data_IF_783494312279
#
_entry.id   IF_783494312279
#
_cell.length_a   1.000
_cell.length_b   1.000
_cell.length_c   1.000
_cell.angle_alpha   90.00
_cell.angle_beta   90.00
_cell.angle_gamma   90.00
#
_symmetry.space_group_name_H-M   'P 1'
#
loop_
_entity.id
_entity.type
_entity.pdbx_description
1 polymer ?
#
# COMPACT_ATOMS: atom_id res chain seq x y z
N UNK A 1 9.99 -2.83 16.20
CA UNK A 1 9.31 -2.70 15.33
C UNK A 1 9.01 -3.29 14.02
N UNK A 2 9.56 -4.71 14.32
CA UNK A 2 9.92 -5.46 12.92
C UNK A 2 8.75 -6.28 12.44
N UNK A 3 7.79 -5.64 12.40
CA UNK A 3 6.65 -6.19 11.90
C UNK A 3 5.83 -5.37 10.27
N UNK A 4 6.02 -4.42 10.37
CA UNK A 4 5.27 -3.74 9.38
C UNK A 4 6.32 -3.86 7.99
N UNK A 5 7.59 -3.90 8.11
CA UNK A 5 8.38 -4.41 6.27
C UNK A 5 7.88 -5.51 6.34
N UNK A 6 8.22 -6.78 7.14
CA UNK A 6 8.07 -7.67 6.72
C UNK A 6 5.99 -8.50 6.59
N UNK A 7 5.43 -7.70 7.08
CA UNK A 7 3.87 -7.56 7.33
C UNK A 7 3.80 -6.75 5.35
N UNK A 8 4.24 -6.18 4.96
CA UNK A 8 4.53 -5.69 3.62
C UNK A 8 4.61 -6.46 2.55
N UNK A 9 5.80 -7.44 2.69
CA UNK A 9 6.59 -8.67 2.09
C UNK A 9 5.62 -9.67 1.95
N UNK A 10 4.51 -9.96 3.17
CA UNK A 10 3.62 -11.08 3.20
C UNK A 10 2.58 -10.57 2.52
N UNK A 11 2.09 -9.41 2.14
CA UNK A 11 0.87 -8.76 1.45
C UNK A 11 0.88 -9.01 0.42
N UNK A 12 2.57 -8.56 -0.19
CA UNK A 12 2.59 -8.65 -1.64
C UNK A 12 2.60 -10.35 -2.38
N UNK A 13 3.30 -11.20 -1.41
CA UNK A 13 3.54 -12.26 -1.65
C UNK A 13 2.07 -13.06 -1.79
N UNK A 14 1.08 -13.14 -0.77
CA UNK A 14 -0.39 -13.42 -0.63
C UNK A 14 -0.90 -12.77 -1.92
N UNK A 15 -0.50 -11.77 -2.59
CA UNK A 15 -1.57 -11.37 -3.81
C UNK A 15 -1.46 -12.52 -4.92
N UNK A 16 -0.85 -13.66 -4.81
CA UNK A 16 -0.85 -14.46 -5.87
C UNK A 16 -1.68 -15.25 -6.79
N UNK A 17 -2.54 -15.61 -5.80
CA UNK A 17 -4.00 -15.86 -6.44
C UNK A 17 -4.66 -15.64 -7.27
N UNK A 18 -5.61 -16.00 -8.43
CA UNK A 18 -5.63 -15.72 -9.83
C UNK A 18 -6.83 -14.89 -9.29
N UNK A 19 -7.75 -15.16 -8.73
CA UNK A 19 -8.56 -14.16 -7.81
C UNK A 19 -8.37 -12.95 -7.58
N UNK A 20 -7.31 -13.09 -6.66
CA UNK A 20 -6.65 -11.93 -6.30
C UNK A 20 -5.84 -11.02 -7.07
N UNK A 21 -5.72 -11.41 -8.45
CA UNK A 21 -4.84 -10.68 -9.22
C UNK A 21 -6.40 -10.54 -10.03
N UNK A 22 -6.75 -10.24 -10.68
CA UNK A 22 -8.26 -9.59 -11.22
C UNK A 22 -8.49 -8.78 -10.52
N UNK A 23 -8.48 -8.78 -8.96
CA UNK A 23 -9.22 -7.28 -8.34
C UNK A 23 -7.91 -5.83 -8.29
N UNK A 24 -6.34 -6.80 -8.30
CA UNK A 24 -5.63 -6.33 -8.52
C UNK A 24 -5.73 -5.34 -9.80
N UNK A 25 -5.48 -5.99 -10.56
CA UNK A 25 -5.96 -5.44 -12.22
C UNK A 25 -6.89 -4.36 -12.19
N UNK A 26 -8.24 -4.61 -11.47
CA UNK A 26 -8.96 -3.64 -11.51
C UNK A 26 -8.90 -2.22 -10.87
N UNK A 27 -8.24 -2.43 -9.55
CA UNK A 27 -7.51 -1.39 -8.51
C UNK A 27 -6.58 -0.56 -9.42
N UNK A 28 -5.65 -1.21 -9.95
CA UNK A 28 -4.80 -0.64 -10.66
C UNK A 28 -4.85 0.47 -11.82
N UNK A 29 -6.27 -0.18 -12.65
CA UNK A 29 -6.43 0.14 -13.81
C UNK A 29 -7.44 1.50 -13.44
N UNK A 30 -7.91 1.68 -12.35
CA UNK A 30 -9.03 2.50 -11.86
C UNK A 30 -7.92 3.94 -11.04
N UNK A 31 -6.86 3.33 -10.88
CA UNK A 31 -5.51 4.63 -10.19
C UNK A 31 -5.12 4.91 -11.28
N UNK A 32 -4.31 4.78 -12.40
CA UNK A 32 -3.62 4.99 -14.01
C UNK A 32 -4.99 5.84 -13.92
N UNK A 33 -6.31 5.17 -14.56
CA UNK A 33 -7.43 6.22 -14.95
C UNK A 33 -7.42 7.75 -14.09
N UNK A 34 -7.61 7.62 -12.90
CA UNK A 34 -7.64 8.62 -11.89
C UNK A 34 -6.54 9.60 -11.98
N UNK A 35 -5.46 8.78 -12.13
CA UNK A 35 -3.98 10.06 -12.35
C UNK A 35 -3.89 10.96 -13.39
N UNK A 36 -4.34 9.88 -14.55
CA UNK A 36 -4.17 10.39 -15.78
C UNK A 36 -5.32 11.94 -16.01
N UNK A 37 -6.47 11.98 -15.63
CA UNK A 37 -7.17 12.68 -15.28
C UNK A 37 -7.18 13.90 -14.31
N UNK A 38 -6.45 13.72 -13.87
CA UNK A 38 -5.93 14.66 -12.56
C UNK A 38 -4.25 15.35 -13.12
N UNK A 39 -3.49 15.02 -14.43
CA UNK A 39 -2.61 15.15 -14.39
C UNK A 39 -2.14 15.14 -16.25
N UNK A 40 -3.08 14.65 -16.80
CA UNK A 40 -2.97 14.59 -17.90
C UNK A 40 -2.08 13.08 -18.75
N UNK A 41 -2.41 12.79 -19.01
CA UNK A 41 -1.63 11.22 -20.03
C UNK A 41 -0.63 10.69 -19.85
N UNK A 42 0.61 11.73 -20.03
CA UNK A 42 1.97 12.22 -20.36
C UNK A 42 2.77 11.58 -19.20
N UNK A 43 3.27 10.28 -18.72
CA UNK A 43 4.30 10.06 -17.49
C UNK A 43 4.94 10.72 -17.12
N UNK A 44 6.09 11.40 -18.22
CA UNK A 44 7.24 12.62 -18.18
C UNK A 44 6.48 14.20 -17.24
N UNK A 45 5.29 13.92 -17.48
CA UNK A 45 4.81 15.23 -17.02
C UNK A 45 3.85 15.36 -15.97
N UNK A 46 3.18 13.93 -15.57
CA UNK A 46 2.55 13.41 -14.51
C UNK A 46 3.33 12.44 -13.55
N UNK A 47 3.53 12.78 -12.52
CA UNK A 47 4.50 12.48 -11.46
C UNK A 47 3.61 11.22 -10.94
N UNK A 48 1.95 11.28 -10.48
CA UNK A 48 1.15 10.21 -10.13
C UNK A 48 1.25 9.05 -10.89
N UNK A 49 0.67 9.35 -12.42
CA UNK A 49 0.57 8.44 -13.17
C UNK A 49 2.34 7.60 -13.60
N UNK A 50 3.73 8.36 -13.21
CA UNK A 50 4.36 7.46 -13.39
C UNK A 50 4.38 6.44 -12.42
N UNK A 51 3.97 6.58 -10.84
CA UNK A 51 4.00 5.94 -9.90
C UNK A 51 2.49 4.41 -9.77
N UNK A 52 1.51 5.16 -10.62
CA UNK A 52 0.34 4.14 -11.18
C UNK A 52 0.72 2.96 -11.87
N UNK A 53 1.30 3.41 -13.22
CA UNK A 53 2.25 2.81 -14.35
C UNK A 53 3.44 1.68 -13.46
N UNK A 54 4.24 2.19 -12.39
CA UNK A 54 5.37 1.67 -12.11
C UNK A 54 4.62 0.20 -11.02
N UNK A 55 3.85 0.62 -10.24
CA UNK A 55 3.47 -0.06 -9.59
C UNK A 55 2.59 -1.23 -10.31
N UNK A 56 2.01 -0.82 -11.23
CA UNK A 56 1.42 -2.21 -12.21
C UNK A 56 2.30 -2.83 -12.99
N UNK A 57 3.39 -2.17 -13.61
CA UNK A 57 4.21 -3.13 -13.52
C UNK A 57 5.13 -4.04 -12.31
N UNK A 58 4.94 -3.66 -11.43
CA UNK A 58 5.58 -4.24 -10.63
C UNK A 58 4.83 -5.23 -9.84
N UNK A 59 3.37 -5.12 -10.52
CA UNK A 59 2.32 -6.39 -10.16
C UNK A 59 2.07 -7.54 -11.35
N UNK A 60 3.08 -7.22 -12.34
CA UNK A 60 2.90 -7.88 -13.72
C UNK A 60 1.75 -7.65 -14.54
N UNK A 61 1.27 -6.32 -14.47
CA UNK A 61 -0.15 -6.44 -15.23
C UNK A 61 0.59 -6.15 -16.70
N UNK A 62 0.25 -6.63 -17.55
CA UNK A 62 0.21 -6.63 -19.37
C UNK A 62 -0.09 -4.50 -19.34
N UNK A 63 1.33 -4.56 -20.72
CA UNK A 63 1.42 -3.50 -20.76
C UNK A 63 -0.30 -2.50 -21.84
N UNK A 64 -0.36 -3.67 -22.57
CA UNK A 64 -1.72 -3.71 -23.28
C UNK A 64 -3.13 -2.99 -22.09
N UNK A 65 -2.78 -3.41 -20.84
CA UNK A 65 -3.83 -2.72 -19.80
C UNK A 65 -3.65 -1.56 -19.30
N UNK A 66 -2.47 -1.38 -19.24
CA UNK A 66 -1.95 -0.16 -18.76
C UNK A 66 -2.11 0.62 -20.10
N UNK A 67 -1.79 0.60 -20.86
CA UNK A 67 -1.74 1.74 -22.56
C UNK A 67 -3.52 2.06 -22.16
N UNK A 68 -4.27 1.05 -22.45
CA UNK A 68 -6.19 1.32 -22.42
C UNK A 68 -6.44 2.06 -21.01
N UNK A 69 -6.04 1.79 -20.02
CA UNK A 69 -6.29 2.90 -19.12
C UNK A 69 -5.77 4.17 -19.15
N UNK A 70 -4.77 4.15 -19.71
CA UNK A 70 -4.01 5.83 -19.60
C UNK A 70 -5.25 6.40 -20.96
N UNK A 71 -5.70 5.32 -22.02
CA UNK A 71 -6.74 5.92 -23.32
C UNK A 71 -7.61 6.46 -22.90
N UNK A 72 -8.43 5.73 -21.61
CA UNK A 72 -9.71 5.75 -21.06
C UNK A 72 -9.91 7.01 -19.96
N UNK A 73 -8.62 7.17 -19.38
CA UNK A 73 -8.61 8.65 -18.76
C UNK A 73 -7.87 9.79 -19.43
N UNK A 74 -7.72 9.61 -20.70
CA UNK A 74 -7.83 11.20 -21.45
C UNK A 74 -9.03 11.19 -22.27
N UNK A 75 -10.10 10.40 -22.03
CA UNK A 75 -11.67 11.03 -22.53
C UNK A 75 -11.64 10.39 -23.92
N UNK A 76 -11.03 8.79 -24.35
CA UNK A 76 -11.50 8.12 -25.41
C UNK A 76 -12.94 7.73 -24.89
N UNK A 77 -13.11 7.62 -23.85
CA UNK A 77 -14.84 6.75 -23.62
C UNK A 77 -15.45 7.91 -22.80
N UNK A 78 -16.87 7.38 -22.68
CA UNK A 78 -17.64 8.14 -21.81
C UNK A 78 -17.33 7.39 -19.96
N UNK A 79 -16.74 8.28 -19.50
CA UNK A 79 -15.92 7.60 -18.39
C UNK A 79 -16.95 8.03 -16.75
N UNK A 80 -17.08 6.15 -16.08
CA UNK A 80 -17.50 6.78 -14.60
C UNK A 80 -17.12 7.59 -14.13
N UNK A 81 -17.12 8.30 -13.74
CA UNK A 81 -16.80 9.46 -12.12
C UNK A 81 -16.33 8.75 -11.40
N UNK A 82 -15.00 8.33 -11.21
CA UNK A 82 -14.43 8.00 -9.90
C UNK A 82 -13.81 9.08 -8.84
N UNK A 83 -14.38 8.87 -7.76
CA UNK A 83 -14.09 9.47 -6.80
C UNK A 83 -13.61 9.20 -5.63
N UNK A 84 -12.36 10.23 -5.09
CA UNK A 84 -11.59 9.58 -4.18
C UNK A 84 -11.99 9.72 -2.91
N UNK A 85 -11.73 8.76 -1.96
CA UNK A 85 -12.14 8.94 -0.86
C UNK A 85 -11.56 8.35 0.57
N UNK A 86 -10.90 9.14 1.56
CA UNK A 86 -10.44 8.78 2.69
C UNK A 86 -11.68 8.16 3.36
N UNK A 87 -11.66 7.21 4.43
CA UNK A 87 -12.28 6.77 5.25
C UNK A 87 -11.75 5.85 6.45
N UNK A 88 -11.76 6.43 7.97
CA UNK A 88 -11.20 6.31 9.14
C UNK A 88 -11.61 5.80 10.14
N UNK A 89 -10.60 5.08 10.84
CA UNK A 89 -11.86 4.62 11.66
C UNK A 89 -10.76 3.20 13.08
N UNK A 90 -11.11 2.28 13.65
CA UNK A 90 -10.96 2.11 14.66
C UNK A 90 -11.12 0.68 14.57
N UNK A 91 -9.98 -0.47 14.53
CA UNK A 91 -10.24 -1.91 14.04
C UNK A 91 -9.96 -2.67 15.76
N UNK A 92 -9.95 -3.91 16.18
CA UNK A 92 -10.23 -4.39 17.76
C UNK A 92 -8.54 -4.15 18.35
N UNK A 93 -9.15 -3.56 19.50
CA UNK A 93 -7.66 -3.25 20.41
C UNK A 93 -7.36 -1.69 20.43
N UNK A 94 -7.63 -1.27 19.69
CA UNK A 94 -8.04 0.27 19.42
C UNK A 94 -6.97 0.32 17.90
N UNK A 95 -6.44 -0.62 17.15
CA UNK A 95 -5.55 -0.13 15.87
C UNK A 95 -6.63 0.82 15.03
N UNK A 96 -5.49 2.06 14.96
CA UNK A 96 -6.04 2.97 13.64
C UNK A 96 -6.02 2.10 12.04
N UNK A 97 -6.85 2.65 11.35
CA UNK A 97 -6.92 1.95 10.24
C UNK A 97 -7.65 2.85 9.26
N UNK A 98 -6.59 3.37 8.30
CA UNK A 98 -6.78 4.33 7.14
C UNK A 98 -7.38 3.62 5.58
N UNK A 99 -8.27 3.98 5.38
CA UNK A 99 -8.74 2.99 4.19
C UNK A 99 -8.49 4.28 3.06
N UNK A 100 -8.01 4.09 1.99
CA UNK A 100 -8.04 5.20 0.39
C UNK A 100 -8.68 4.19 -0.72
N UNK A 101 -9.47 4.98 -0.75
CA UNK A 101 -10.87 4.43 -2.13
C UNK A 101 -10.97 5.07 -3.02
N UNK A 102 -11.47 4.30 -4.48
CA UNK A 102 -11.71 5.11 -5.36
C UNK A 102 -13.21 4.06 -6.09
N UNK A 103 -14.10 4.95 -6.00
CA UNK A 103 -15.58 4.95 -6.23
C UNK A 103 -16.37 5.64 -6.90
N UNK A 104 -17.26 5.13 -7.64
CA UNK A 104 -18.11 5.82 -8.50
C UNK A 104 -19.35 6.20 -7.79
N UNK A 105 -19.67 5.68 -6.69
CA UNK A 105 -20.34 5.46 -5.88
C UNK A 105 -20.20 5.82 -4.31
N UNK A 106 -20.07 6.63 -3.52
CA UNK A 106 -19.60 6.88 -2.45
C UNK A 106 -20.34 6.44 -1.36
N UNK A 107 -21.61 6.37 -1.42
CA UNK A 107 -22.66 5.65 -0.31
C UNK A 107 -22.34 4.14 -0.03
N UNK A 108 -22.54 3.37 -1.26
CA UNK A 108 -22.00 1.58 -2.20
C UNK A 108 -20.90 1.29 -0.90
N UNK A 109 -19.66 2.24 -1.66
CA UNK A 109 -18.45 2.05 -0.84
C UNK A 109 -18.77 2.32 0.68
N UNK A 110 -19.27 3.54 1.17
CA UNK A 110 -18.94 3.59 2.72
C UNK A 110 -20.10 2.84 3.39
N UNK A 111 -20.77 1.93 2.78
CA UNK A 111 -21.56 1.33 4.00
C UNK A 111 -20.30 0.00 3.68
N UNK A 112 -20.29 -0.62 2.84
CA UNK A 112 -19.42 -2.00 2.37
C UNK A 112 -18.49 -1.53 3.37
N UNK A 113 -17.28 -0.36 3.49
CA UNK A 113 -16.78 -0.39 4.45
C UNK A 113 -16.49 -0.70 6.40
N UNK A 114 -17.96 0.35 6.21
CA UNK A 114 -18.43 0.21 7.33
C UNK A 114 -19.32 -1.44 8.14
N UNK A 115 -19.55 -1.94 6.91
CA UNK A 115 -19.92 -3.45 7.37
C UNK A 115 -19.00 -4.40 7.44
N UNK A 116 -17.61 -4.02 6.93
CA UNK A 116 -16.60 -4.71 7.45
C UNK A 116 -15.63 -4.40 8.50
N UNK A 117 -15.45 -3.32 8.81
CA UNK A 117 -15.43 -2.64 10.04
C UNK A 117 -16.35 -2.97 11.33
N UNK A 118 -17.56 -3.06 11.18
CA UNK A 118 -18.80 -3.70 12.27
C UNK A 118 -18.48 -5.34 12.41
N UNK A 119 -17.95 -6.15 11.44
CA UNK A 119 -17.95 -7.33 11.34
C UNK A 119 -16.24 -7.80 11.95
N UNK A 120 -15.56 -6.92 11.24
CA UNK A 120 -14.37 -6.93 12.02
C UNK A 120 -14.20 -6.38 13.63
N UNK A 121 -15.23 -6.48 14.12
CA UNK A 121 -15.09 -5.63 15.72
C UNK A 121 -14.37 -4.06 15.97
N UNK A 122 -14.84 -3.71 14.64
CA UNK A 122 -14.08 -2.55 14.79
C UNK A 122 -15.45 -1.13 14.69
N UNK A 123 -15.21 0.03 14.45
CA UNK A 123 -15.94 0.92 14.02
C UNK A 123 -15.20 2.23 13.03
N UNK A 124 -16.01 2.54 11.70
CA UNK A 124 -16.02 3.51 11.13
C UNK A 124 -16.27 4.96 12.01
N UNK A 125 -14.99 5.13 12.03
CA UNK A 125 -15.20 7.10 12.78
C UNK A 125 -15.64 8.31 11.55
N UNK A 126 -15.18 9.52 12.25
CA UNK A 126 -15.19 10.44 11.42
C UNK A 126 -14.05 11.05 10.86
N UNK A 127 -13.99 11.72 9.88
CA UNK A 127 -12.94 12.19 9.38
C UNK A 127 -12.19 13.19 9.92
N UNK A 128 -10.39 12.64 10.03
CA UNK A 128 -9.49 13.18 10.87
C UNK A 128 -8.93 12.45 11.89
N UNK A 129 -10.31 11.19 12.60
CA UNK A 129 -9.84 10.42 13.57
C UNK A 129 -8.70 10.13 13.77
N UNK A 130 -8.31 9.56 12.66
CA UNK A 130 -7.06 8.65 12.68
C UNK A 130 -5.89 9.22 11.46
N UNK A 131 -6.45 10.14 10.64
CA UNK A 131 -5.19 10.25 9.58
C UNK A 131 -4.10 11.02 10.28
N UNK A 132 -4.41 11.92 11.10
CA UNK A 132 -2.98 12.58 12.18
C UNK A 132 -1.61 11.79 12.05
N UNK A 133 -2.19 10.18 12.22
CA UNK A 133 -1.04 9.07 13.33
C UNK A 133 -0.70 8.92 12.08
N UNK A 134 -0.69 8.95 10.34
CA UNK A 134 -0.35 8.32 9.23
C UNK A 134 0.41 9.88 8.34
N UNK A 135 1.65 9.28 7.88
CA UNK A 135 2.33 10.38 6.71
C UNK A 135 2.53 9.36 5.56
N UNK A 136 2.02 10.10 3.94
CA UNK A 136 2.36 9.90 2.96
C UNK A 136 3.86 9.67 2.81
N UNK A 137 4.52 8.60 2.82
CA UNK A 137 5.94 7.95 2.67
C UNK A 137 6.08 7.44 1.30
N UNK A 138 7.19 7.36 0.62
CA UNK A 138 8.17 6.32 -0.44
C UNK A 138 8.50 5.49 0.51
N UNK A 139 7.98 3.65 0.46
CA UNK A 139 9.06 2.88 1.26
C UNK A 139 9.89 1.65 -0.06
N UNK A 140 10.60 1.71 0.48
CA UNK A 140 11.22 0.28 -0.19
C UNK A 140 11.32 -0.55 0.38
N UNK A 141 11.37 -1.79 -0.06
CA UNK A 141 11.68 -2.82 1.22
C UNK A 141 12.80 -3.85 0.14
N UNK A 142 14.12 -4.12 0.96
CA UNK A 142 14.67 -5.00 0.29
C UNK A 142 15.19 -5.90 1.27
N UNK A 143 15.81 -7.10 0.73
CA UNK A 143 15.83 -8.28 1.83
C UNK A 143 17.79 -8.14 1.51
N UNK A 144 18.32 -7.76 3.10
CA UNK A 144 19.47 -7.77 3.33
C UNK A 144 20.13 -9.36 2.97
N UNK A 145 19.75 -10.19 3.17
CA UNK A 145 20.22 -11.49 2.94
C UNK A 145 21.43 -11.40 3.82
N UNK A 146 22.84 -11.88 2.90
CA UNK A 146 24.30 -11.86 3.03
C UNK A 146 24.98 -10.66 3.09
N UNK A 147 24.29 -9.38 2.78
CA UNK A 147 24.94 -7.88 3.02
C UNK A 147 24.99 -7.59 4.10
N UNK A 148 25.62 -6.51 4.59
CA UNK A 148 25.84 -6.06 5.66
C UNK A 148 24.90 -4.98 5.42
N UNK A 149 23.88 -4.64 6.71
CA UNK A 149 22.68 -4.20 6.56
C UNK A 149 22.89 -2.59 7.15
N UNK A 150 24.39 -2.00 7.62
CA UNK A 150 24.52 -1.04 7.97
C UNK A 150 25.06 -0.30 6.54
N UNK A 151 25.90 -1.03 5.52
CA UNK A 151 26.29 -0.24 4.79
C UNK A 151 25.14 0.09 3.96
N UNK A 152 24.22 -1.04 3.58
CA UNK A 152 23.14 -1.23 2.90
C UNK A 152 22.29 0.45 3.23
N UNK A 153 22.51 0.47 4.17
CA UNK A 153 21.39 2.00 4.97
C UNK A 153 22.05 2.87 4.63
N UNK A 154 23.40 2.85 4.75
CA UNK A 154 24.26 4.25 4.75
C UNK A 154 24.44 4.73 3.04
N UNK A 155 23.75 3.25 1.93
CA UNK A 155 24.05 3.54 0.38
C UNK A 155 22.52 4.53 0.09
N UNK A 156 21.11 3.54 0.95
CA UNK A 156 20.45 4.45 0.54
C UNK A 156 20.13 6.00 1.29
N UNK A 157 20.48 6.32 2.32
CA UNK A 157 20.78 7.50 2.93
C UNK A 157 21.45 8.47 1.61
N UNK A 158 22.61 8.11 1.47
CA UNK A 158 23.48 8.69 0.26
C UNK A 158 22.82 8.88 -1.28
N UNK A 159 21.50 7.96 -1.16
CA UNK A 159 20.79 7.81 -2.36
C UNK A 159 19.33 9.15 -2.18
N UNK A 160 19.51 9.49 -1.13
CA UNK A 160 18.37 10.51 -1.03
C UNK A 160 17.01 9.91 0.14
N UNK A 161 17.19 8.82 0.36
CA UNK A 161 16.48 8.23 2.04
C UNK A 161 16.26 9.01 2.75
N UNK A 162 15.31 9.60 3.55
CA UNK A 162 15.07 10.25 4.58
C UNK A 162 15.06 9.74 5.81
N UNK A 163 14.68 8.29 5.73
CA UNK A 163 14.98 7.46 7.31
C UNK A 163 15.17 6.01 6.74
N UNK A 164 16.05 5.39 7.40
CA UNK A 164 16.15 3.76 6.95
C UNK A 164 16.28 2.91 8.54
N UNK A 165 15.30 1.98 8.22
CA UNK A 165 15.19 0.93 9.44
C UNK A 165 15.30 -0.19 9.16
N UNK A 166 16.63 -0.67 9.79
CA UNK A 166 16.93 -2.19 10.05
C UNK A 166 16.32 -3.13 10.66
N UNK A 167 15.77 -4.25 10.33
CA UNK A 167 14.80 -5.56 10.86
C UNK A 167 15.78 -6.94 10.70
N UNK A 168 15.94 -7.32 11.22
CA UNK A 168 16.91 -8.59 10.59
C UNK A 168 17.17 -8.73 9.25
N UNK A 169 16.38 -9.20 8.58
CA UNK A 169 16.69 -9.94 7.34
C UNK A 169 16.49 -8.91 6.34
N UNK A 170 15.59 -7.91 6.72
CA UNK A 170 14.64 -6.89 5.74
C UNK A 170 15.14 -5.64 6.60
N UNK A 171 15.45 -4.27 4.95
CA UNK A 171 15.75 -2.68 5.48
C UNK A 171 14.44 -2.56 4.62
N UNK A 172 13.96 -1.57 5.34
CA UNK A 172 12.79 -0.64 4.71
C UNK A 172 13.59 1.01 4.65
N UNK A 173 13.45 1.59 3.91
CA UNK A 173 14.14 3.11 3.53
C UNK A 173 12.94 3.48 3.12
N UNK A 174 12.08 4.81 3.52
CA UNK A 174 11.85 5.56 3.85
C UNK A 174 12.28 7.13 3.11
N UNK A 175 11.16 7.29 1.90
CA UNK A 175 11.26 8.40 1.02
C UNK A 175 10.35 9.17 1.38
N UNK A 176 10.32 10.63 1.28
CA UNK A 176 9.60 11.95 0.39
C UNK A 176 9.08 10.79 -0.67
N UNK A 177 7.74 10.91 -1.18
CA UNK A 177 6.88 10.03 -2.71
C UNK A 177 7.99 10.54 -3.17
N UNK A 178 7.76 11.98 -3.84
CA UNK A 178 8.56 12.11 -4.85
C UNK A 178 10.29 11.93 -4.74
N UNK A 179 10.76 11.46 -4.47
CA UNK A 179 12.00 10.78 -4.28
C UNK A 179 12.38 9.24 -4.29
N UNK A 180 11.13 8.77 -4.25
CA UNK A 180 10.84 6.98 -4.28
C UNK A 180 11.47 6.46 -5.48
N UNK A 181 11.03 6.93 -6.54
CA UNK A 181 11.73 6.38 -8.01
C UNK A 181 13.34 6.55 -7.94
N UNK A 182 13.73 7.70 -8.03
CA UNK A 182 14.99 8.30 -7.64
C UNK A 182 15.95 7.69 -6.96
N UNK A 183 15.63 7.22 -5.77
CA UNK A 183 16.24 6.24 -4.90
C UNK A 183 16.28 4.52 -4.78
N UNK A 184 15.33 4.54 -5.70
CA UNK A 184 15.17 2.96 -6.00
C UNK A 184 15.66 3.10 -7.46
N UNK A 185 16.01 3.45 -8.06
CA UNK A 185 16.98 3.56 -9.81
C UNK A 185 18.78 3.68 -9.05
N UNK A 186 19.04 4.45 -8.24
CA UNK A 186 19.81 4.61 -7.44
C UNK A 186 20.43 2.80 -6.24
N UNK A 187 19.61 3.05 -5.68
CA UNK A 187 19.96 1.23 -5.10
C UNK A 187 19.82 -0.35 -6.38
N UNK A 188 18.92 -0.10 -7.28
CA UNK A 188 18.94 -0.88 -8.20
C UNK A 188 20.77 -1.00 -9.27
N UNK A 189 21.01 0.13 -9.22
CA UNK A 189 21.95 0.59 -9.86
C UNK A 189 23.38 0.12 -8.94
N UNK A 190 23.33 -0.25 -7.86
CA UNK A 190 23.96 -0.76 -6.65
C UNK A 190 23.71 -2.34 -7.04
N UNK A 191 22.95 -2.98 -7.89
CA UNK A 191 22.95 -4.53 -7.82
C UNK A 191 21.79 -4.57 -6.28
N UNK A 192 21.21 -3.63 -5.72
CA UNK A 192 20.46 -4.10 -4.74
C UNK A 192 18.95 -4.71 -4.97
N UNK A 193 19.16 -6.11 -4.84
CA UNK A 193 17.70 -6.41 -5.23
C UNK A 193 16.60 -6.08 -4.12
N UNK A 194 15.49 -5.23 -4.63
CA UNK A 194 14.59 -4.62 -4.36
C UNK A 194 13.13 -5.62 -4.29
N UNK A 195 12.42 -5.68 -3.02
CA UNK A 195 11.71 -6.77 -3.05
C UNK A 195 10.31 -6.08 -3.43
N UNK A 196 10.06 -4.65 -2.51
CA UNK A 196 8.70 -3.66 -2.83
C UNK A 196 9.87 -2.20 -3.06
N UNK A 197 8.88 -1.59 -3.56
CA UNK A 197 8.54 -0.26 -3.85
C UNK A 197 7.46 0.91 -3.83
N UNK A 198 6.96 1.06 -3.07
CA UNK A 198 5.81 1.40 -3.12
C UNK A 198 5.41 3.08 -2.33
N UNK A 199 4.28 4.00 -2.73
CA UNK A 199 3.87 5.16 -2.15
C UNK A 199 2.86 4.97 -1.24
N UNK A 200 2.41 4.63 -0.12
CA UNK A 200 1.51 4.36 1.11
C UNK A 200 2.21 5.49 2.21
N UNK A 201 0.82 5.15 3.08
CA UNK A 201 0.38 5.85 4.65
C UNK A 201 1.04 4.80 5.39
N UNK A 202 2.31 5.74 6.12
CA UNK A 202 3.05 5.03 7.03
C UNK A 202 2.90 5.48 8.82
N UNK A 203 2.53 4.84 9.49
CA UNK A 203 2.18 5.33 11.09
C UNK A 203 3.61 5.90 11.39
N UNK A 204 3.10 7.15 12.24
CA UNK A 204 4.35 7.72 13.39
C UNK A 204 4.47 7.03 14.26
N UNK A 205 3.83 6.33 15.02
CA UNK A 205 3.43 5.44 15.79
C UNK A 205 3.06 4.57 16.40
N UNK A 206 3.54 2.98 16.32
CA UNK A 206 2.95 1.88 15.96
C UNK A 206 2.42 1.49 17.61
N UNK A 207 0.89 0.72 17.72
CA UNK A 207 -0.09 0.06 18.45
C UNK A 207 0.55 -1.99 18.32
N UNK A 208 1.16 -2.03 19.32
CA UNK A 208 1.01 -3.44 20.05
C UNK A 208 -0.18 -3.72 20.36
N UNK A 209 -0.47 -4.80 19.43
CA UNK A 209 -1.71 -5.55 20.37
C UNK A 209 -1.67 -6.93 20.40
N UNK A 210 -2.57 -8.12 21.45
CA UNK A 210 -2.21 -9.13 21.82
C UNK A 210 -2.76 -10.13 20.73
N UNK A 211 -2.05 -11.39 20.42
CA UNK A 211 -2.55 -12.21 19.38
C UNK A 211 -3.77 -12.67 18.59
N UNK A 212 -5.10 -12.10 19.75
CA UNK A 212 -6.32 -12.16 19.09
C UNK A 212 -6.77 -11.45 18.36
N UNK A 213 -6.55 -10.09 19.17
CA UNK A 213 -6.86 -9.18 18.60
C UNK A 213 -5.93 -8.37 17.30
N UNK A 214 -5.12 -8.70 17.46
CA UNK A 214 -3.44 -8.42 16.01
C UNK A 214 -4.69 -9.59 14.86
N UNK A 215 -4.91 -10.72 14.91
CA UNK A 215 -5.44 -11.90 14.00
C UNK A 215 -6.64 -11.46 13.55
N UNK A 216 -7.58 -11.01 14.56
CA UNK A 216 -8.61 -10.25 13.94
C UNK A 216 -8.34 -9.14 13.03
N UNK A 217 -7.34 -8.08 13.32
CA UNK A 217 -7.42 -7.15 13.03
C UNK A 217 -6.48 -7.29 11.10
N UNK A 218 -5.82 -8.66 11.16
CA UNK A 218 -5.56 -8.94 9.79
C UNK A 218 -6.78 -9.36 9.15
N UNK A 219 -7.40 -10.40 9.43
CA UNK A 219 -8.44 -10.94 9.00
C UNK A 219 -8.93 -9.85 8.27
N UNK A 220 -9.77 -8.41 9.38
CA UNK A 220 -10.53 -7.17 8.86
C UNK A 220 -9.90 -6.45 7.86
N UNK A 221 -8.58 -6.29 7.69
CA UNK A 221 -7.75 -6.03 7.02
C UNK A 221 -8.18 -6.30 5.57
N UNK A 222 -7.68 -8.05 5.31
CA UNK A 222 -7.84 -8.48 4.51
C UNK A 222 -9.57 -8.29 3.39
N UNK A 223 -9.98 -8.45 4.46
CA UNK A 223 -11.57 -8.39 4.04
C UNK A 223 -11.83 -6.47 3.06
N UNK A 224 -11.50 -6.06 4.23
CA UNK A 224 -11.05 -4.37 3.28
C UNK A 224 -10.44 -4.23 2.15
N UNK A 225 -9.33 -4.90 1.66
CA UNK A 225 -8.56 -5.28 0.26
C UNK A 225 -9.32 -5.90 -0.77
N UNK A 226 -10.38 -7.33 -0.10
CA UNK A 226 -11.12 -7.60 -0.88
C UNK A 226 -12.05 -6.84 -1.69
N UNK A 227 -12.27 -5.55 -1.35
CA UNK A 227 -13.05 -4.97 -1.83
C UNK A 227 -12.71 -4.15 -3.07
N UNK A 228 -13.94 -4.11 -3.93
CA UNK A 228 -13.40 -2.99 -5.47
C UNK A 228 -12.61 -2.02 -5.53
N UNK A 229 -13.45 -1.08 -4.33
CA UNK A 229 -13.15 0.08 -4.51
C UNK A 229 -12.08 0.35 -3.69
N UNK A 230 -11.82 -0.51 -2.39
CA UNK A 230 -10.53 0.32 -1.61
C UNK A 230 -9.11 0.01 -2.70
N UNK A 231 -8.54 0.92 -2.65
CA UNK A 231 -7.15 1.16 -2.98
C UNK A 231 -5.68 0.72 -2.09
N UNK A 232 -6.02 0.80 -1.03
CA UNK A 232 -4.95 0.78 -0.16
C UNK A 232 -5.98 0.76 1.36
N UNK A 233 -5.10 0.09 2.23
CA UNK A 233 -5.42 0.29 4.04
C UNK A 233 -4.33 0.07 4.60
N UNK A 234 -4.12 0.67 5.43
CA UNK A 234 -2.80 1.37 6.21
C UNK A 234 -3.72 1.16 7.75
N UNK A 235 -2.42 0.85 8.61
CA UNK A 235 -2.70 0.10 9.81
C UNK A 235 -1.75 0.78 10.70
N UNK A 236 -1.32 1.22 12.11
CA UNK A 236 -1.06 1.59 12.83
C UNK A 236 0.02 0.41 14.05
N UNK A 237 -0.93 -1.15 13.76
CA UNK A 237 -0.67 -1.72 14.29
C UNK A 237 0.95 -2.52 13.95
N UNK A 238 1.39 -3.25 14.97
CA UNK A 238 3.32 -3.84 15.10
C UNK A 238 2.73 -5.16 14.90
N UNK A 239 2.99 -5.58 13.32
CA UNK A 239 2.26 -7.18 14.19
C UNK A 239 3.60 -8.47 14.21
N UNK A 240 3.51 -8.93 15.70
CA UNK A 240 4.27 -9.77 15.67
C UNK A 240 4.92 -11.06 14.64
N UNK A 241 6.19 -11.62 14.24
CA UNK A 241 6.41 -12.30 13.49
C UNK A 241 6.01 -13.79 13.91
N UNK A 242 5.29 -13.91 14.95
CA UNK A 242 4.49 -15.26 15.58
C UNK A 242 3.32 -14.77 15.11
N UNK A 243 2.39 -14.08 15.07
CA UNK A 243 1.12 -13.32 14.96
C UNK A 243 1.36 -13.91 13.01
N UNK A 244 1.62 -12.74 12.47
CA UNK A 244 1.97 -13.23 11.39
C UNK A 244 1.83 -14.62 10.65
N UNK A 245 2.50 -15.53 11.00
CA UNK A 245 2.72 -16.79 10.82
C UNK A 245 1.59 -17.90 11.10
N UNK A 246 0.68 -17.70 12.58
CA UNK A 246 -0.11 -17.79 13.26
C UNK A 246 -1.14 -17.94 11.60
N UNK A 247 -1.42 -16.34 11.52
CA UNK A 247 -2.10 -15.92 10.00
C UNK A 247 -2.03 -16.47 9.11
N UNK A 248 -1.11 -16.85 8.73
CA UNK A 248 -0.49 -17.71 7.37
C UNK A 248 -1.24 -19.29 7.19
N UNK A 249 -0.92 -19.59 8.47
CA UNK A 249 -1.17 -21.01 8.93
C UNK A 249 -2.84 -21.21 8.88
N UNK A 250 -3.40 -20.50 9.54
CA UNK A 250 -4.70 -20.51 9.60
C UNK A 250 -5.96 -20.60 8.33
N UNK A 251 -5.25 -20.56 7.23
CA UNK A 251 -6.59 -20.29 5.79
C UNK A 251 -5.93 -21.66 5.63
#
# INVERSE_FOLDING_TARGET
MSGHSKWSSIKHQKAATDAKRGNLFTKLTREIIVAVRKGGPSPDANYALRLAIQRAKDSSMPYDNISRAIDKGAGTADGIQLQEMVLEGYGPGGAAILVQALSDNRNRTVQNVRNVFTRGGGGLGESGSVAWIFENKGVISIKAGDRDADELGLLAIDAGADDVTVEKDYITVYTAPQKLEEVRIALERNDIPIESAEVTMVPKQTLDLDEKAAIQTLKMIDNLEELDEVRSVSTNVNFSDATLNTYATAK
#
